data_IF_697315282344
#
_entry.id   IF_697315282344
#
_cell.length_a   1.000
_cell.length_b   1.000
_cell.length_c   1.000
_cell.angle_alpha   90.00
_cell.angle_beta   90.00
_cell.angle_gamma   90.00
#
_symmetry.space_group_name_H-M   'P 1'
#
loop_
_entity.id
_entity.type
_entity.pdbx_description
1 polymer ?
#
# COMPACT_ATOMS: atom_id res chain seq x y z
N UNK A 1 12.40 -14.84 -6.72
CA UNK A 1 12.65 -14.76 -5.97
C UNK A 1 10.68 -14.96 -5.17
N UNK A 2 10.50 -15.90 -4.90
CA UNK A 2 8.87 -16.53 -4.32
C UNK A 2 8.56 -15.34 -3.29
N UNK A 3 7.73 -14.84 -3.54
CA UNK A 3 7.49 -13.72 -2.28
C UNK A 3 6.56 -14.39 -1.81
N UNK A 4 7.67 -14.63 -0.15
CA UNK A 4 6.56 -15.66 0.61
C UNK A 4 5.10 -14.77 1.62
N UNK A 5 3.97 -15.40 0.89
CA UNK A 5 2.64 -15.13 1.73
C UNK A 5 2.64 -15.07 2.95
N UNK A 6 3.29 -14.00 3.68
CA UNK A 6 3.33 -14.50 5.08
C UNK A 6 1.71 -14.51 5.36
N UNK A 7 1.27 -15.33 6.04
CA UNK A 7 -0.13 -15.47 6.98
C UNK A 7 -0.44 -14.05 7.28
N UNK A 8 -1.15 -13.19 6.72
CA UNK A 8 -1.64 -12.07 7.46
C UNK A 8 -3.03 -12.15 7.97
N UNK A 9 -2.33 -12.08 8.76
CA UNK A 9 -3.18 -11.76 10.18
C UNK A 9 -4.34 -11.24 9.64
N UNK A 10 -5.66 -11.71 10.52
CA UNK A 10 -7.14 -11.39 10.34
C UNK A 10 -7.53 -9.65 10.05
N UNK A 11 -6.25 -8.90 10.15
CA UNK A 11 -6.37 -7.61 9.79
C UNK A 11 -5.18 -6.64 9.29
N UNK A 12 -5.88 -6.01 7.92
CA UNK A 12 -4.47 -5.43 7.77
C UNK A 12 -5.18 -3.97 7.95
N UNK A 13 -4.24 -2.83 7.93
CA UNK A 13 -4.33 -1.23 8.09
C UNK A 13 -3.82 -0.68 6.60
N UNK A 14 -4.69 -0.11 6.10
CA UNK A 14 -3.87 0.59 4.47
C UNK A 14 -3.38 2.24 5.16
N UNK A 15 -2.52 2.46 5.57
CA UNK A 15 -2.20 3.70 5.53
C UNK A 15 -1.96 4.81 4.01
N UNK A 16 -2.44 6.11 3.82
CA UNK A 16 -2.48 6.90 2.72
C UNK A 16 -1.51 7.70 3.61
N UNK A 17 -0.32 8.19 2.95
CA UNK A 17 0.75 9.56 3.28
C UNK A 17 1.68 10.24 1.92
N UNK A 18 1.20 11.31 1.99
CA UNK A 18 1.91 12.16 0.57
C UNK A 18 3.36 12.24 0.92
N UNK A 19 4.21 11.89 0.15
CA UNK A 19 5.57 12.46 0.03
C UNK A 19 5.86 12.90 -0.99
N UNK A 20 6.71 13.54 -0.83
CA UNK A 20 7.96 14.62 -2.16
C UNK A 20 9.48 13.18 -2.61
N UNK A 21 9.07 12.73 -3.79
CA UNK A 21 10.21 12.16 -4.04
C UNK A 21 10.91 12.80 -5.57
N UNK A 22 12.34 12.88 -4.94
CA UNK A 22 12.94 13.54 -6.06
C UNK A 22 11.95 15.08 -6.60
N UNK A 23 11.65 16.15 -5.82
CA UNK A 23 10.95 16.95 -5.73
C UNK A 23 9.63 16.82 -6.53
N UNK A 24 8.76 15.92 -6.71
CA UNK A 24 7.60 15.64 -6.90
C UNK A 24 6.93 14.84 -5.97
N UNK A 25 5.64 15.21 -5.79
CA UNK A 25 4.81 14.68 -5.00
C UNK A 25 4.52 14.05 -5.09
N UNK A 26 3.75 12.61 -5.01
CA UNK A 26 3.87 10.84 -4.66
C UNK A 26 2.63 10.61 -3.81
N UNK A 27 1.52 9.61 -3.78
CA UNK A 27 1.10 8.95 -2.65
C UNK A 27 1.67 7.82 -2.49
N UNK A 28 1.99 7.50 -1.13
CA UNK A 28 2.33 6.14 -0.97
C UNK A 28 1.17 5.35 -0.06
N UNK A 29 0.87 4.68 -0.39
CA UNK A 29 0.02 3.51 0.35
C UNK A 29 0.67 2.30 1.10
N UNK A 30 0.62 2.32 2.55
CA UNK A 30 1.33 1.18 3.30
C UNK A 30 0.78 0.21 3.75
N UNK A 31 0.61 -0.78 3.65
CA UNK A 31 0.30 -1.93 4.38
C UNK A 31 0.97 -2.52 5.65
N UNK A 32 0.16 -2.43 6.34
CA UNK A 32 0.65 -2.78 7.97
C UNK A 32 0.02 -3.59 8.51
N UNK A 33 0.77 -4.31 9.16
CA UNK A 33 0.08 -5.08 9.77
C UNK A 33 -0.45 -5.50 11.29
N UNK A 34 -1.54 -5.69 12.08
CA UNK A 34 -1.88 -5.25 13.81
C UNK A 34 -0.44 -4.78 14.34
N UNK A 35 0.71 -5.56 14.09
CA UNK A 35 1.85 -5.47 14.88
C UNK A 35 2.73 -4.01 14.46
N UNK A 36 2.40 -3.68 13.58
CA UNK A 36 2.96 -2.21 13.17
C UNK A 36 4.09 -2.18 12.04
N UNK A 37 4.25 -3.68 11.52
CA UNK A 37 4.83 -4.02 10.79
C UNK A 37 4.71 -3.92 9.13
N UNK A 38 5.16 -2.97 8.72
CA UNK A 38 4.98 -2.55 6.90
C UNK A 38 4.88 -3.99 6.16
N UNK A 39 3.73 -4.62 5.33
CA UNK A 39 3.97 -5.05 4.81
C UNK A 39 4.34 -5.42 3.53
N UNK A 40 3.56 -4.17 2.92
CA UNK A 40 3.29 -3.88 1.49
C UNK A 40 3.37 -2.37 1.36
N UNK A 41 3.99 -1.73 0.06
CA UNK A 41 3.77 -0.79 -0.50
C UNK A 41 3.99 -0.44 -1.35
N UNK A 42 2.55 0.87 -1.88
CA UNK A 42 2.45 1.42 -3.45
C UNK A 42 2.78 2.82 -3.62
N UNK A 43 3.66 3.19 -4.07
CA UNK A 43 4.13 4.26 -4.59
C UNK A 43 3.16 4.82 -5.87
N UNK A 44 2.68 5.81 -6.11
CA UNK A 44 2.08 6.41 -7.02
C UNK A 44 2.25 8.05 -7.45
N UNK A 45 2.70 8.50 -8.62
CA UNK A 45 2.70 9.52 -8.84
C UNK A 45 1.05 10.56 -9.01
N UNK A 46 -0.03 9.53 -9.35
CA UNK A 46 -1.09 10.51 -9.83
C UNK A 46 -2.21 10.12 -8.77
N UNK A 47 -2.82 11.06 -8.71
CA UNK A 47 -4.28 10.97 -8.00
C UNK A 47 -5.37 10.30 -8.89
N UNK A 48 -4.84 9.41 -9.53
CA UNK A 48 -5.74 8.54 -10.43
C UNK A 48 -6.85 7.80 -9.18
N UNK A 49 -7.90 8.46 -8.83
CA UNK A 49 -9.30 7.66 -8.08
C UNK A 49 -8.99 6.14 -8.29
N UNK A 50 -9.23 5.73 -9.77
CA UNK A 50 -9.32 4.49 -10.19
C UNK A 50 -8.33 3.58 -9.48
N UNK A 51 -6.89 4.17 -9.89
CA UNK A 51 -5.87 3.15 -9.42
C UNK A 51 -5.60 2.87 -7.91
N UNK A 52 -5.88 3.82 -6.52
CA UNK A 52 -6.37 3.47 -5.33
C UNK A 52 -7.20 2.65 -4.92
N UNK A 53 -8.55 2.34 -6.11
CA UNK A 53 -9.60 1.62 -5.91
C UNK A 53 -9.00 0.14 -6.43
N UNK A 54 -8.29 0.33 -7.54
CA UNK A 54 -7.93 -1.30 -8.56
C UNK A 54 -6.80 -1.86 -7.21
N UNK A 55 -5.92 -1.08 -6.80
CA UNK A 55 -5.13 -1.94 -5.82
C UNK A 55 -5.80 -1.85 -4.40
N UNK A 56 -6.56 -1.54 -3.85
CA UNK A 56 -7.57 -1.85 -2.95
C UNK A 56 -8.40 -3.52 -3.24
N UNK A 57 -8.70 -3.63 -4.51
CA UNK A 57 -9.79 -4.94 -5.14
C UNK A 57 -8.61 -5.76 -5.04
N UNK A 58 -7.77 -5.73 -5.34
CA UNK A 58 -6.28 -6.59 -5.21
C UNK A 58 -6.38 -7.05 -3.77
N UNK A 59 -5.81 -6.14 -3.05
CA UNK A 59 -5.05 -6.67 -1.65
C UNK A 59 -6.78 -7.42 -0.93
N UNK A 60 -7.91 -7.32 -1.74
CA UNK A 60 -8.60 -8.02 -0.84
C UNK A 60 -9.31 -9.07 -1.45
N UNK A 61 -9.00 -9.35 -2.49
CA UNK A 61 -9.22 -10.62 -3.41
C UNK A 61 -8.54 -11.23 -3.84
#
# INVERSE_FOLDING_TARGET
MKNRKVRVGTSLRLDETYIKVKGIWCYLYRAVDKLGNTVDFLLTRKTQRMSAQSFLIKAIN
#
